data_IF_598998628464
#
_entry.id   IF_598998628464
#
_cell.length_a   1.000
_cell.length_b   1.000
_cell.length_c   1.000
_cell.angle_alpha   90.00
_cell.angle_beta   90.00
_cell.angle_gamma   90.00
#
_symmetry.space_group_name_H-M   'P 1'
#
loop_
_entity.id
_entity.type
_entity.pdbx_description
1 polymer ?
#
# COMPACT_ATOMS: atom_id res chain seq x y z
N UNK A 1 8.87 15.02 17.49
CA UNK A 1 8.86 16.21 17.26
C UNK A 1 7.41 16.36 16.08
N UNK A 2 6.28 16.95 16.08
CA UNK A 2 5.46 16.64 15.19
C UNK A 2 6.14 17.45 14.18
N UNK A 3 6.18 17.54 12.78
CA UNK A 3 6.28 18.71 11.72
C UNK A 3 5.39 19.59 11.31
N UNK A 4 5.67 20.66 11.22
CA UNK A 4 4.38 21.86 11.03
C UNK A 4 4.63 21.40 9.84
N UNK A 5 4.02 21.34 8.49
CA UNK A 5 3.87 21.91 7.05
C UNK A 5 4.36 23.29 7.28
N UNK A 6 5.62 23.00 6.19
CA UNK A 6 6.75 24.20 5.74
C UNK A 6 7.83 24.05 6.51
N UNK A 7 8.08 23.33 7.44
CA UNK A 7 9.52 23.27 7.86
C UNK A 7 10.88 22.52 7.45
N UNK A 8 11.83 23.04 6.80
CA UNK A 8 12.83 22.30 6.05
C UNK A 8 13.16 20.45 6.95
N UNK A 9 13.15 19.68 5.90
CA UNK A 9 13.13 17.99 6.43
C UNK A 9 14.50 18.37 8.10
N UNK A 10 14.24 18.11 8.94
CA UNK A 10 15.25 17.86 10.06
C UNK A 10 16.23 17.04 9.90
N UNK A 11 16.45 16.41 8.95
CA UNK A 11 17.62 15.46 8.19
C UNK A 11 18.20 16.39 7.09
N UNK A 12 19.43 16.34 7.27
CA UNK A 12 20.41 17.01 6.31
C UNK A 12 20.72 15.71 4.78
N UNK A 13 20.56 14.45 5.35
CA UNK A 13 20.87 12.87 4.16
C UNK A 13 20.24 11.81 5.04
N UNK A 14 19.99 11.20 3.94
CA UNK A 14 19.28 9.89 4.32
C UNK A 14 20.35 9.07 5.06
N UNK A 15 21.62 9.13 5.03
CA UNK A 15 22.42 8.46 6.35
C UNK A 15 22.40 9.35 7.43
N UNK A 16 22.06 10.32 7.51
CA UNK A 16 21.54 11.08 9.21
C UNK A 16 20.25 10.95 9.71
N UNK A 17 19.26 11.15 8.96
CA UNK A 17 18.45 10.19 8.94
C UNK A 17 18.01 8.33 9.68
N UNK A 18 19.06 7.83 9.19
CA UNK A 18 19.00 6.21 9.49
C UNK A 18 20.04 6.22 11.00
N UNK A 19 21.26 7.09 10.98
CA UNK A 19 22.08 7.32 12.16
C UNK A 19 20.78 7.69 13.14
N UNK A 20 20.28 8.67 13.15
CA UNK A 20 18.99 9.14 13.92
C UNK A 20 18.01 8.37 14.74
N UNK A 21 17.85 7.46 13.82
CA UNK A 21 16.80 6.54 14.44
C UNK A 21 17.79 5.42 15.12
N UNK A 22 18.88 4.86 14.63
CA UNK A 22 19.97 3.77 15.29
C UNK A 22 20.11 4.62 16.63
N UNK A 23 20.60 5.73 16.94
CA UNK A 23 21.10 6.15 18.20
C UNK A 23 19.76 6.49 18.97
N UNK A 24 18.30 6.45 18.62
CA UNK A 24 17.14 6.87 19.07
C UNK A 24 16.81 5.72 19.63
N UNK A 25 16.34 4.92 18.10
CA UNK A 25 15.29 3.89 18.94
C UNK A 25 15.99 2.20 18.53
N UNK A 26 17.58 2.04 18.67
CA UNK A 26 17.75 1.05 18.27
C UNK A 26 17.75 0.65 17.40
N UNK A 27 18.55 -0.29 16.60
CA UNK A 27 18.28 -1.37 14.99
C UNK A 27 16.74 -1.66 14.82
N UNK A 28 16.19 -2.06 15.74
CA UNK A 28 14.48 -2.23 15.71
C UNK A 28 14.02 -1.41 15.58
N UNK A 29 14.39 0.13 15.49
CA UNK A 29 13.33 1.19 15.22
C UNK A 29 13.15 1.06 13.83
N UNK A 30 14.47 0.91 12.82
CA UNK A 30 14.02 0.62 11.25
C UNK A 30 13.14 -0.69 11.32
N UNK A 31 12.90 -1.47 11.87
CA UNK A 31 11.76 -2.85 11.53
C UNK A 31 11.00 -1.96 11.97
N UNK A 32 10.03 -1.56 12.94
CA UNK A 32 9.29 -0.45 13.60
C UNK A 32 8.10 -0.42 12.18
N UNK A 33 7.04 -1.33 12.64
CA UNK A 33 5.90 -1.74 11.36
C UNK A 33 5.65 -2.20 9.82
N UNK A 34 7.25 -3.01 10.16
CA UNK A 34 7.39 -4.17 9.06
C UNK A 34 6.51 -5.63 9.03
N UNK A 35 6.08 -6.45 10.12
CA UNK A 35 5.22 -6.82 10.44
C UNK A 35 3.47 -6.33 9.54
N UNK A 36 3.45 -5.14 9.22
CA UNK A 36 2.06 -4.98 8.65
C UNK A 36 1.93 -5.73 7.33
N UNK A 37 2.93 -5.05 6.43
CA UNK A 37 3.56 -5.64 4.93
C UNK A 37 3.94 -7.26 4.85
N UNK A 38 4.09 -7.60 5.87
CA UNK A 38 4.68 -9.51 5.28
C UNK A 38 3.34 -9.79 6.05
N UNK A 39 1.87 -9.61 6.44
CA UNK A 39 0.84 -10.22 6.46
C UNK A 39 0.07 -9.74 4.96
N UNK A 40 0.44 -8.61 4.65
CA UNK A 40 -0.69 -7.98 3.84
C UNK A 40 -0.04 -8.59 2.17
N UNK A 41 1.34 -8.30 2.16
CA UNK A 41 1.66 -8.98 0.44
C UNK A 41 1.38 -10.70 -0.05
N UNK A 42 1.43 -11.38 0.69
CA UNK A 42 1.08 -12.74 0.29
C UNK A 42 -0.85 -12.48 -0.63
N UNK A 43 -1.54 -12.62 0.41
CA UNK A 43 -2.97 -12.68 -0.33
C UNK A 43 -3.17 -11.49 -1.09
N UNK A 44 -2.31 -10.24 -1.14
CA UNK A 44 -1.99 -9.29 -2.18
C UNK A 44 -1.82 -9.87 -3.63
N UNK A 45 -0.77 -10.68 -3.25
CA UNK A 45 -0.52 -11.25 -4.66
C UNK A 45 -1.06 -12.63 -5.09
N UNK A 46 -1.77 -13.86 -4.13
CA UNK A 46 -2.97 -14.24 -3.93
C UNK A 46 -3.93 -13.64 -5.04
N UNK A 47 -4.76 -12.72 -4.90
CA UNK A 47 -5.62 -11.81 -5.82
C UNK A 47 -4.93 -11.46 -6.72
N UNK A 48 -3.77 -11.35 -6.98
CA UNK A 48 -3.24 -10.54 -8.32
C UNK A 48 -3.48 -12.02 -8.87
N UNK A 49 -2.74 -13.10 -9.11
CA UNK A 49 -2.72 -14.09 -9.72
C UNK A 49 -4.36 -14.61 -9.85
N UNK A 50 -4.91 -14.75 -8.54
CA UNK A 50 -6.27 -15.52 -9.31
C UNK A 50 -6.93 -14.68 -10.15
N UNK A 51 -6.53 -13.30 -9.99
CA UNK A 51 -7.80 -12.64 -11.13
C UNK A 51 -6.91 -12.56 -12.40
N UNK A 52 -6.04 -12.50 -12.96
CA UNK A 52 -5.12 -12.65 -14.03
C UNK A 52 -5.74 -14.39 -14.74
N UNK A 53 -5.54 -15.56 -13.88
CA UNK A 53 -6.05 -16.37 -13.98
C UNK A 53 -7.57 -16.64 -14.44
N UNK A 54 -8.54 -15.69 -14.25
CA UNK A 54 -9.84 -15.60 -14.33
C UNK A 54 -9.98 -14.59 -15.70
N UNK A 55 -9.03 -13.43 -15.75
CA UNK A 55 -8.95 -12.94 -16.95
C UNK A 55 -8.35 -13.37 -18.19
N UNK A 56 -7.59 -14.71 -17.59
CA UNK A 56 -6.83 -15.48 -19.21
C UNK A 56 -8.40 -16.70 -19.33
N UNK A 57 -8.89 -17.49 -18.33
CA UNK A 57 -10.15 -18.07 -18.81
C UNK A 57 -11.05 -17.23 -19.48
N UNK A 58 -11.36 -16.56 -18.88
CA UNK A 58 -12.29 -15.27 -19.61
C UNK A 58 -12.51 -15.46 -21.44
N UNK A 59 -10.67 -15.69 -21.69
CA UNK A 59 -10.37 -15.29 -23.25
C UNK A 59 -9.85 -16.34 -23.71
N UNK A 60 -9.54 -17.69 -23.62
CA UNK A 60 -9.60 -18.97 -23.58
C UNK A 60 -10.07 -19.92 -24.32
N UNK A 61 -10.70 -20.17 -25.12
CA UNK A 61 -11.41 -20.60 -26.16
C UNK A 61 -11.60 -22.48 -25.60
N UNK A 62 -9.76 -23.11 -26.30
CA UNK A 62 -9.23 -23.81 -25.74
C UNK A 62 -7.92 -24.04 -24.68
N UNK A 63 -8.04 -24.85 -24.33
CA UNK A 63 -6.87 -24.99 -23.09
C UNK A 63 -5.37 -25.09 -23.62
N UNK A 64 -4.79 -25.44 -24.85
CA UNK A 64 -4.03 -25.34 -25.78
C UNK A 64 -3.26 -24.27 -26.53
N UNK A 65 -4.58 -22.80 -26.63
CA UNK A 65 -4.50 -21.93 -27.45
C UNK A 65 -3.30 -20.97 -27.06
N UNK A 66 -2.54 -20.57 -27.77
CA UNK A 66 -1.77 -19.66 -27.24
C UNK A 66 -2.38 -18.01 -27.44
N UNK A 67 -2.44 -17.73 -26.03
CA UNK A 67 -3.19 -16.45 -26.10
C UNK A 67 -2.36 -15.14 -26.96
N UNK A 68 -3.02 -14.40 -27.93
CA UNK A 68 -2.37 -13.19 -28.50
C UNK A 68 -1.96 -12.37 -27.30
N UNK A 69 -1.13 -11.37 -27.54
CA UNK A 69 -0.35 -10.33 -26.87
C UNK A 69 -1.48 -9.03 -26.33
N UNK A 70 -1.94 -9.62 -27.22
CA UNK A 70 -3.51 -8.74 -27.10
C UNK A 70 -4.17 -8.68 -26.26
N UNK A 71 -4.90 -10.13 -26.34
CA UNK A 71 -5.47 -11.07 -25.43
C UNK A 71 -4.97 -10.52 -23.53
N UNK A 72 -3.60 -11.46 -23.44
CA UNK A 72 -2.86 -11.09 -22.50
C UNK A 72 -2.49 -9.86 -21.78
N UNK A 73 -2.84 -8.91 -22.81
CA UNK A 73 -2.20 -7.01 -21.97
C UNK A 73 -4.25 -7.54 -21.51
N UNK A 74 -5.20 -7.60 -22.31
CA UNK A 74 -6.32 -7.64 -21.70
C UNK A 74 -6.83 -8.11 -20.28
N UNK A 75 -6.58 -9.15 -20.09
CA UNK A 75 -6.12 -9.79 -18.98
C UNK A 75 -5.25 -9.46 -17.41
N UNK A 76 -4.25 -8.62 -18.50
CA UNK A 76 -3.58 -7.90 -17.43
C UNK A 76 -4.15 -6.77 -16.68
N UNK A 77 -4.80 -5.75 -17.94
CA UNK A 77 -5.16 -4.73 -17.40
C UNK A 77 -6.63 -4.90 -16.45
N UNK A 78 -7.51 -6.38 -16.68
CA UNK A 78 -8.76 -6.54 -15.67
C UNK A 78 -8.29 -6.75 -14.41
N UNK A 79 -6.86 -7.86 -14.69
CA UNK A 79 -6.55 -8.19 -13.06
C UNK A 79 -5.84 -6.95 -12.84
N UNK A 80 -5.34 -5.94 -12.91
CA UNK A 80 -4.63 -4.73 -12.61
C UNK A 80 -5.81 -3.81 -12.24
N UNK A 81 -6.84 -3.79 -12.82
CA UNK A 81 -7.88 -2.79 -12.14
C UNK A 81 -8.59 -3.51 -10.98
N UNK A 82 -8.95 -4.97 -10.98
CA UNK A 82 -9.47 -5.13 -9.86
C UNK A 82 -8.79 -5.41 -8.57
N UNK A 83 -7.25 -5.81 -8.91
CA UNK A 83 -6.18 -6.36 -7.99
C UNK A 83 -6.02 -4.46 -7.15
N UNK A 84 -6.20 -3.63 -7.70
CA UNK A 84 -6.14 -2.14 -7.42
C UNK A 84 -7.24 -1.57 -6.73
N UNK A 85 -8.41 -2.17 -7.04
CA UNK A 85 -9.10 -1.80 -6.35
C UNK A 85 -9.59 -2.69 -4.80
N UNK A 86 -9.33 -3.48 -4.66
CA UNK A 86 -9.00 -4.30 -3.38
C UNK A 86 -7.80 -3.82 -2.62
N UNK A 87 -6.58 -3.52 -3.03
CA UNK A 87 -5.29 -3.57 -2.55
C UNK A 87 -5.05 -2.17 -2.06
N UNK A 88 -6.05 -1.13 -2.65
CA UNK A 88 -5.46 0.53 -2.80
C UNK A 88 -5.90 0.92 -0.81
N UNK A 89 -6.97 0.07 -0.54
CA UNK A 89 -7.47 0.87 0.99
C UNK A 89 -5.95 -0.21 2.05
N UNK A 90 -5.76 -1.06 1.66
CA UNK A 90 -4.59 -1.78 2.40
C UNK A 90 -3.37 -1.31 2.32
N UNK A 91 -3.04 -0.71 1.44
CA UNK A 91 -1.52 -0.09 0.69
C UNK A 91 -1.99 1.45 1.63
N UNK A 92 -2.75 1.97 1.55
CA UNK A 92 -2.93 3.17 1.90
C UNK A 92 -3.10 3.11 3.62
N UNK A 93 -3.46 2.34 4.24
CA UNK A 93 -3.26 1.80 5.85
C UNK A 93 -1.95 1.77 6.26
N UNK A 94 -1.27 1.08 5.17
CA UNK A 94 0.05 0.39 5.52
C UNK A 94 0.98 2.13 5.23
N UNK A 95 0.58 2.87 4.63
CA UNK A 95 1.31 4.02 4.63
C UNK A 95 1.24 4.87 5.22
N UNK A 96 0.00 5.28 5.88
CA UNK A 96 -0.45 5.46 7.02
C UNK A 96 0.16 5.48 8.42
N UNK A 97 0.39 4.34 8.48
CA UNK A 97 1.02 3.51 9.56
C UNK A 97 1.83 3.71 9.48
N UNK A 98 2.76 3.86 8.53
CA UNK A 98 4.68 3.91 8.44
C UNK A 98 5.04 5.22 8.07
N UNK A 99 3.88 6.13 8.27
CA UNK A 99 4.35 7.67 7.94
C UNK A 99 4.46 8.27 9.28
N UNK A 100 3.08 7.83 9.76
CA UNK A 100 2.97 8.62 11.46
C UNK A 100 3.99 8.56 12.13
N UNK A 101 4.55 9.29 12.77
CA UNK A 101 5.52 9.81 14.04
C UNK A 101 4.92 9.67 15.34
N UNK A 102 5.19 9.38 16.05
CA UNK A 102 5.12 9.00 17.52
C UNK A 102 4.65 10.82 17.98
N UNK A 103 4.02 11.27 18.10
CA UNK A 103 3.90 12.45 18.88
C UNK A 103 4.03 12.69 19.83
N UNK A 104 4.71 12.98 21.22
CA UNK A 104 3.97 12.81 22.61
C UNK A 104 4.07 11.40 22.79
N UNK A 105 4.65 10.29 22.73
CA UNK A 105 4.49 9.27 23.00
C UNK A 105 3.26 8.29 22.92
N UNK A 106 2.24 9.34 21.90
CA UNK A 106 1.15 8.39 21.54
C UNK A 106 0.67 8.12 19.76
N UNK A 107 0.66 7.33 19.18
CA UNK A 107 0.61 6.74 18.28
C UNK A 107 -0.77 7.45 17.75
N UNK A 108 -0.65 8.15 16.89
CA UNK A 108 -1.89 8.81 16.01
C UNK A 108 -2.82 7.51 16.06
N UNK A 109 -2.60 6.37 15.28
CA UNK A 109 -2.99 5.14 15.12
C UNK A 109 -2.59 4.00 15.36
N UNK A 110 -3.47 3.44 16.54
CA UNK A 110 -2.67 2.15 17.42
C UNK A 110 -2.41 0.91 16.77
N UNK A 111 -3.19 0.87 15.49
CA UNK A 111 -3.24 -0.13 14.37
C UNK A 111 -3.99 0.12 13.36
N UNK A 112 -4.14 -1.23 12.94
CA UNK A 112 -4.77 -0.66 11.07
C UNK A 112 -6.15 -0.97 10.87
N UNK A 113 -6.85 -1.49 12.17
CA UNK A 113 -8.52 -1.22 12.54
C UNK A 113 -8.53 -0.21 13.03
N UNK A 114 -7.91 0.54 13.86
CA UNK A 114 -7.80 1.99 14.48
C UNK A 114 -8.00 2.88 13.41
N UNK A 115 -7.02 2.81 12.41
CA UNK A 115 -6.42 3.70 11.14
C UNK A 115 -7.67 3.80 10.62
N UNK A 116 -8.35 2.39 10.19
CA UNK A 116 -9.28 2.51 9.09
C UNK A 116 -10.32 3.33 9.60
N UNK A 117 -10.86 2.74 11.08
CA UNK A 117 -12.11 3.57 11.84
C UNK A 117 -11.78 5.25 12.02
N UNK A 118 -10.96 5.73 12.66
CA UNK A 118 -10.65 6.69 12.00
C UNK A 118 -10.70 7.49 11.14
N UNK A 119 -9.90 7.10 9.68
CA UNK A 119 -10.23 7.28 8.27
C UNK A 119 -11.81 7.30 7.90
N UNK A 120 -12.51 6.51 8.09
CA UNK A 120 -14.24 6.13 7.85
C UNK A 120 -14.54 7.24 8.60
N UNK A 121 -14.17 7.94 10.19
CA UNK A 121 -14.85 8.83 10.73
C UNK A 121 -14.64 9.58 10.27
N UNK A 122 -13.23 10.51 9.99
CA UNK A 122 -13.48 11.10 8.90
C UNK A 122 -14.09 12.01 8.26
N UNK A 123 -14.41 11.35 7.21
CA UNK A 123 -14.99 11.66 5.93
C UNK A 123 -15.12 10.22 5.00
N UNK A 124 -15.50 9.03 5.82
CA UNK A 124 -15.45 7.69 5.03
C UNK A 124 -15.10 7.10 4.08
N UNK A 125 -15.50 6.40 2.89
CA UNK A 125 -14.86 5.85 1.59
C UNK A 125 -14.08 7.01 1.10
N UNK A 126 -14.43 8.11 0.53
CA UNK A 126 -13.81 8.48 -0.01
C UNK A 126 -12.17 8.60 0.39
N UNK A 127 -12.29 8.82 1.88
CA UNK A 127 -10.88 9.33 2.35
C UNK A 127 -10.02 8.05 2.31
N UNK A 128 -10.35 7.23 2.10
CA UNK A 128 -9.98 5.60 2.01
C UNK A 128 -9.27 5.43 0.96
N UNK A 129 -10.27 5.54 -0.38
CA UNK A 129 -9.29 5.54 -1.85
C UNK A 129 -8.91 7.01 -2.43
N UNK A 130 -8.52 8.15 -1.36
CA UNK A 130 -7.71 8.88 -1.79
C UNK A 130 -6.37 8.65 -2.09
N UNK A 131 -6.30 9.13 -3.17
CA UNK A 131 -4.53 8.27 -4.06
C UNK A 131 -4.81 7.52 -5.39
N UNK A 132 -5.79 6.58 -5.22
CA UNK A 132 -6.42 5.55 -5.61
C UNK A 132 -6.07 5.74 -7.22
N UNK A 133 -6.76 7.07 -7.96
CA UNK A 133 -6.96 7.53 -8.82
C UNK A 133 -5.54 7.39 -9.63
N UNK A 134 -4.02 7.75 -8.74
CA UNK A 134 -2.86 7.80 -8.99
C UNK A 134 -2.22 6.43 -9.99
N UNK A 135 -3.18 5.66 -8.71
CA UNK A 135 -2.30 3.93 -8.50
C UNK A 135 -3.18 3.30 -9.95
N UNK A 136 -4.52 3.31 -10.42
CA UNK A 136 -4.97 3.02 -11.77
C UNK A 136 -4.06 3.56 -12.46
N UNK A 137 -4.18 4.98 -12.61
CA UNK A 137 -3.39 5.39 -14.22
C UNK A 137 -2.01 5.26 -14.07
N UNK A 138 -1.48 4.45 -12.81
CA UNK A 138 -0.13 4.11 -12.92
C UNK A 138 -0.03 2.27 -13.77
N UNK A 139 -0.97 1.61 -12.92
CA UNK A 139 -1.68 0.30 -13.79
C UNK A 139 -2.22 0.55 -14.83
N UNK A 140 -2.85 1.45 -15.38
CA UNK A 140 -3.31 1.19 -17.25
C UNK A 140 -2.55 1.46 -18.25
#
# INVERSE_FOLDING_TARGET
MPQIPGQPSPYRNMYDCGMHIIKRESVRGLYKGMAIPLVIIPPMFALWFFTFGVGKKLQQKSPQEQLSYFQVFKAGMLAGTVATAFCSPGERIKCLLQIQQESNGKAKYQGPIDCLRKLYKEGGIRWIYRGTTATFVRGL
#
